data_IF_647298400421
#
_entry.id   IF_647298400421
#
_cell.length_a   1.000
_cell.length_b   1.000
_cell.length_c   1.000
_cell.angle_alpha   90.00
_cell.angle_beta   90.00
_cell.angle_gamma   90.00
#
_symmetry.space_group_name_H-M   'P 1'
#
loop_
_entity.id
_entity.type
_entity.pdbx_description
1 polymer ?
#
# COMPACT_ATOMS: atom_id res chain seq x y z
N UNK A 1 -3.20 40.52 7.36
CA UNK A 1 -2.83 38.93 7.48
C UNK A 1 -3.50 38.39 6.62
N UNK A 2 -2.56 37.23 5.70
CA UNK A 2 -3.31 36.55 4.77
C UNK A 2 -3.64 35.30 5.65
N UNK A 3 -5.04 34.73 5.74
CA UNK A 3 -4.48 33.28 6.11
C UNK A 3 -4.92 32.49 4.87
N UNK A 4 -3.77 32.01 4.77
CA UNK A 4 -3.77 31.11 3.74
C UNK A 4 -4.51 30.00 4.53
N UNK A 5 -5.90 29.17 3.61
CA UNK A 5 -6.13 28.22 3.76
C UNK A 5 -5.16 27.15 4.37
N UNK A 6 -4.97 26.32 5.42
CA UNK A 6 -4.69 25.32 5.74
C UNK A 6 -4.62 24.20 4.73
N UNK A 7 -3.81 24.13 4.08
CA UNK A 7 -3.66 23.13 3.39
C UNK A 7 -3.53 21.55 4.03
N UNK A 8 -5.14 20.89 3.77
CA UNK A 8 -5.32 20.12 4.90
C UNK A 8 -4.41 19.00 3.97
N UNK A 9 -3.29 18.11 4.89
CA UNK A 9 -2.33 16.90 4.43
C UNK A 9 -3.25 16.38 3.61
N UNK A 10 -2.44 15.79 2.50
CA UNK A 10 -2.76 14.89 1.61
C UNK A 10 -3.12 13.32 2.33
N UNK A 11 -2.61 12.98 3.45
CA UNK A 11 -2.71 12.17 4.70
C UNK A 11 -4.06 12.89 5.49
N UNK A 12 -4.40 13.35 5.66
CA UNK A 12 -5.48 14.13 6.07
C UNK A 12 -6.97 13.30 5.64
N UNK A 13 -6.94 13.57 4.47
CA UNK A 13 -7.71 13.16 3.55
C UNK A 13 -7.73 11.75 3.47
N UNK A 14 -6.68 11.22 3.10
CA UNK A 14 -6.77 9.94 2.68
C UNK A 14 -7.29 8.72 4.20
N UNK A 15 -6.46 9.66 5.29
CA UNK A 15 -6.69 8.34 6.49
C UNK A 15 -8.66 8.54 7.06
N UNK A 16 -9.31 9.36 6.19
CA UNK A 16 -10.28 9.77 6.71
C UNK A 16 -11.26 9.02 5.28
N UNK A 17 -11.24 8.29 4.32
CA UNK A 17 -11.47 7.78 3.37
C UNK A 17 -12.01 6.57 3.68
N UNK A 18 -13.16 6.12 3.00
CA UNK A 18 -13.59 4.76 3.16
C UNK A 18 -13.84 4.17 1.91
N UNK A 19 -13.50 2.37 1.72
CA UNK A 19 -13.71 1.70 0.31
C UNK A 19 -14.51 0.69 1.37
N UNK A 20 -15.38 0.12 0.19
CA UNK A 20 -15.59 -1.05 0.10
C UNK A 20 -14.85 -2.07 -0.14
N UNK A 21 -14.71 -3.06 -0.06
CA UNK A 21 -13.82 -4.61 0.29
C UNK A 21 -14.60 -5.82 0.28
N UNK A 22 -14.65 -6.68 -0.98
CA UNK A 22 -14.88 -8.25 -1.48
C UNK A 22 -14.31 -8.85 -0.10
N UNK A 23 -13.16 -8.82 -0.28
CA UNK A 23 -12.16 -9.93 0.43
C UNK A 23 -10.97 -9.16 0.67
N UNK A 24 -10.27 -9.29 1.83
CA UNK A 24 -9.00 -9.24 2.79
C UNK A 24 -8.64 -9.97 3.44
N UNK A 25 -6.93 -10.59 2.71
CA UNK A 25 -6.55 -11.48 3.46
C UNK A 25 -5.14 -10.54 3.59
N UNK A 26 -4.65 -10.79 4.92
CA UNK A 26 -3.41 -9.95 5.73
C UNK A 26 -2.38 -10.89 6.29
N UNK A 27 -1.20 -11.39 6.45
CA UNK A 27 -0.24 -11.99 6.87
C UNK A 27 0.44 -11.10 7.88
N UNK A 28 0.52 -10.93 9.10
CA UNK A 28 1.79 -10.09 9.18
C UNK A 28 2.61 -10.62 10.44
N UNK A 29 3.96 -10.80 10.49
CA UNK A 29 5.09 -10.85 11.64
C UNK A 29 5.07 -10.26 12.20
N UNK A 30 5.13 -10.30 13.55
CA UNK A 30 5.23 -9.34 14.64
C UNK A 30 7.11 -9.89 15.07
N UNK A 31 8.02 -8.78 15.00
CA UNK A 31 9.65 -9.22 15.95
C UNK A 31 10.12 -8.01 15.99
N UNK A 32 10.41 -8.24 17.48
CA UNK A 32 11.41 -6.75 18.08
C UNK A 32 10.20 -5.61 17.92
N UNK A 33 8.49 -5.65 18.53
CA UNK A 33 7.98 -4.14 18.05
C UNK A 33 7.92 -4.00 16.38
N UNK A 34 8.15 -4.32 15.52
CA UNK A 34 8.38 -4.32 13.82
C UNK A 34 7.08 -5.10 13.41
N UNK A 35 5.67 -5.00 12.91
CA UNK A 35 4.85 -5.36 12.16
C UNK A 35 5.32 -5.51 10.88
N UNK A 36 5.92 -7.01 10.44
CA UNK A 36 6.55 -6.64 8.51
C UNK A 36 5.31 -7.23 7.97
N UNK A 37 5.03 -7.04 7.00
CA UNK A 37 3.43 -7.66 5.77
C UNK A 37 4.46 -8.89 5.57
N UNK A 38 3.69 -9.92 5.51
CA UNK A 38 3.77 -11.18 4.61
C UNK A 38 3.05 -11.26 3.29
N UNK A 39 1.87 -11.00 3.78
CA UNK A 39 1.07 -10.85 2.60
C UNK A 39 -0.09 -9.91 2.85
N UNK A 40 -0.76 -9.31 2.33
CA UNK A 40 -1.53 -8.24 1.67
C UNK A 40 -2.44 -8.34 1.05
N UNK A 41 -3.23 -8.63 0.96
CA UNK A 41 -4.01 -9.00 -0.67
C UNK A 41 -5.81 -8.36 -0.32
N UNK A 42 -6.26 -7.47 -1.01
CA UNK A 42 -7.56 -6.94 -1.19
C UNK A 42 -8.12 -6.85 -2.27
N UNK A 43 -9.55 -7.48 -2.84
CA UNK A 43 -10.00 -7.10 -3.60
C UNK A 43 -11.01 -6.29 -3.76
N UNK A 44 -11.79 -5.09 -4.28
CA UNK A 44 -13.01 -4.53 -4.45
C UNK A 44 -13.61 -4.21 -5.84
N UNK A 45 -14.67 -5.22 -6.30
CA UNK A 45 -14.54 -5.32 -7.86
C UNK A 45 -13.55 -5.54 -8.57
N UNK A 46 -13.45 -4.80 -9.69
CA UNK A 46 -12.63 -5.08 -10.53
C UNK A 46 -11.25 -4.69 -10.13
N UNK A 47 -11.30 -4.69 -8.91
CA UNK A 47 -9.80 -3.44 -8.26
C UNK A 47 -9.08 -5.00 -7.37
N UNK A 48 -7.84 -4.66 -7.59
CA UNK A 48 -7.14 -5.81 -6.43
C UNK A 48 -6.30 -4.19 -5.51
N UNK A 49 -5.89 -5.08 -4.23
CA UNK A 49 -4.99 -3.73 -3.30
C UNK A 49 -3.63 -5.21 -3.00
N UNK A 50 -2.63 -4.72 -3.09
CA UNK A 50 -1.42 -5.58 -2.17
C UNK A 50 -0.80 -4.06 -1.89
N UNK A 51 -0.65 -5.01 -0.36
CA UNK A 51 0.67 -4.35 0.32
C UNK A 51 2.02 -4.70 0.71
N UNK A 52 2.65 -3.78 0.83
CA UNK A 52 4.28 -4.54 1.44
C UNK A 52 5.28 -3.35 1.92
N UNK A 53 5.84 -3.90 2.93
CA UNK A 53 6.66 -2.88 4.28
C UNK A 53 6.77 -3.43 5.35
N UNK A 54 6.75 -2.57 6.45
CA UNK A 54 6.71 -2.80 7.79
C UNK A 54 6.00 -1.28 8.35
N UNK A 55 6.02 -1.56 9.95
CA UNK A 55 5.83 0.00 10.36
C UNK A 55 6.57 -0.82 12.40
N UNK A 56 7.17 -0.14 12.39
CA UNK A 56 7.94 0.12 13.71
C UNK A 56 7.10 1.04 15.14
N UNK A 57 6.48 0.07 15.91
CA UNK A 57 5.62 0.30 16.88
C UNK A 57 6.28 1.48 17.70
N UNK A 58 7.47 1.03 17.97
CA UNK A 58 9.04 1.81 19.28
C UNK A 58 9.14 2.74 18.01
N UNK A 59 9.16 3.26 16.76
CA UNK A 59 9.61 4.65 16.66
C UNK A 59 8.47 5.18 15.75
N UNK A 60 6.90 4.73 16.38
CA UNK A 60 5.77 5.06 15.32
C UNK A 60 6.00 5.14 14.10
N UNK A 61 7.19 4.98 13.24
CA UNK A 61 7.69 4.72 11.87
C UNK A 61 6.49 4.02 10.69
N UNK A 62 5.98 4.14 10.01
CA UNK A 62 5.96 3.23 8.54
C UNK A 62 6.74 3.57 7.83
N UNK A 63 7.14 2.26 6.54
CA UNK A 63 7.14 2.77 5.47
C UNK A 63 6.73 1.10 4.70
N UNK A 64 5.58 1.93 3.92
CA UNK A 64 4.53 0.83 3.20
C UNK A 64 4.91 1.10 1.57
N UNK A 65 4.64 0.41 0.75
CA UNK A 65 4.43 0.15 -0.89
C UNK A 65 2.71 -0.41 -0.67
N UNK A 66 2.06 0.18 -1.31
CA UNK A 66 0.82 -0.48 -1.90
C UNK A 66 0.51 0.06 -3.50
N UNK A 67 0.07 -1.39 -4.05
CA UNK A 67 -0.13 -1.54 -5.06
C UNK A 67 -1.72 -1.35 -5.32
N UNK A 68 -2.01 -0.93 -5.87
CA UNK A 68 -3.58 -0.67 -6.66
C UNK A 68 -3.54 -0.68 -8.01
N UNK A 69 -4.42 -2.09 -8.38
CA UNK A 69 -4.16 -2.08 -9.78
C UNK A 69 -5.65 -2.64 -10.34
N UNK A 70 -5.65 -3.84 -11.01
CA UNK A 70 -6.81 -4.65 -11.76
C UNK A 70 -6.09 -6.07 -11.31
N UNK A 71 -7.57 -6.59 -10.62
CA UNK A 71 -8.10 -7.66 -10.29
C UNK A 71 -7.30 -9.10 -11.11
N UNK A 72 -6.74 -10.11 -10.61
CA UNK A 72 -5.87 -11.29 -11.62
C UNK A 72 -7.18 -11.80 -12.41
N UNK A 73 -7.31 -12.21 -13.35
CA UNK A 73 -7.97 -13.35 -13.87
C UNK A 73 -8.50 -14.33 -13.16
N UNK A 74 -9.32 -14.40 -12.88
CA UNK A 74 -10.41 -15.57 -11.62
C UNK A 74 -9.29 -16.77 -12.02
N UNK A 75 -8.82 -17.21 -12.88
CA UNK A 75 -7.70 -18.51 -13.03
C UNK A 75 -6.06 -18.41 -13.01
N UNK A 76 -5.90 -16.96 -12.75
CA UNK A 76 -4.91 -16.37 -12.11
C UNK A 76 -3.79 -17.59 -11.03
N UNK A 77 -2.90 -17.45 -11.07
CA UNK A 77 -2.21 -17.80 -9.72
C UNK A 77 -2.79 -17.74 -8.98
N UNK A 78 -2.31 -18.48 -7.49
CA UNK A 78 -3.09 -17.60 -5.98
C UNK A 78 -2.02 -16.79 -5.43
N UNK A 79 -1.00 -16.66 -5.64
CA UNK A 79 0.07 -14.97 -5.55
C UNK A 79 -0.32 -14.11 -7.27
N UNK A 80 -1.15 -14.27 -8.16
CA UNK A 80 -1.06 -12.92 -8.52
C UNK A 80 -1.33 -12.04 -8.33
N UNK A 81 0.16 -11.61 -8.48
CA UNK A 81 -0.11 -9.20 -8.17
C UNK A 81 -1.08 -8.61 -9.17
N UNK A 82 -2.11 -7.55 -8.54
CA UNK A 82 -2.52 -6.98 -9.42
C UNK A 82 -1.91 -6.72 -10.68
N UNK A 83 -2.15 -6.46 -11.97
CA UNK A 83 -1.95 -5.20 -13.17
C UNK A 83 -1.58 -4.01 -12.44
N UNK A 84 -0.27 -3.52 -12.09
CA UNK A 84 -0.19 -2.24 -11.26
C UNK A 84 -0.76 -0.86 -11.94
N UNK A 85 -1.62 -0.15 -11.74
CA UNK A 85 -2.18 1.19 -12.31
C UNK A 85 -1.60 2.10 -11.15
N UNK A 86 -1.67 2.19 -10.12
CA UNK A 86 -1.26 3.16 -8.85
C UNK A 86 -0.32 2.58 -8.49
N UNK A 87 0.75 3.29 -8.02
CA UNK A 87 1.92 2.43 -6.54
C UNK A 87 2.06 3.69 -6.22
N UNK A 88 1.70 3.67 -4.67
CA UNK A 88 1.85 4.57 -3.22
C UNK A 88 2.86 4.48 -2.13
N UNK A 89 3.75 4.72 -1.61
CA UNK A 89 4.93 4.84 -1.01
C UNK A 89 4.53 5.38 0.33
N UNK A 90 4.27 4.98 1.18
CA UNK A 90 3.76 6.08 2.46
C UNK A 90 5.24 5.50 3.51
N UNK A 91 6.01 6.39 4.00
CA UNK A 91 7.02 6.57 4.41
C UNK A 91 6.99 8.09 5.77
N UNK A 92 7.40 7.59 7.13
CA UNK A 92 7.43 8.44 8.25
C UNK A 92 6.36 8.31 9.24
N UNK A 93 6.18 9.06 10.20
CA UNK A 93 5.50 8.98 11.19
C UNK A 93 4.09 8.60 11.28
N UNK A 94 3.36 7.51 11.72
CA UNK A 94 2.11 6.84 11.39
C UNK A 94 1.18 7.76 11.22
N UNK A 95 1.13 8.76 12.22
CA UNK A 95 0.13 10.02 12.31
C UNK A 95 0.12 10.93 11.71
N UNK A 96 1.22 11.18 10.32
CA UNK A 96 1.52 12.10 9.37
C UNK A 96 2.83 11.38 8.48
N UNK A 97 2.32 10.18 7.97
CA UNK A 97 3.23 9.74 6.82
C UNK A 97 3.42 10.69 4.91
N UNK A 98 4.36 11.14 4.96
CA UNK A 98 4.27 11.63 3.57
C UNK A 98 4.06 10.57 2.65
N UNK A 99 3.07 10.56 1.22
CA UNK A 99 2.95 10.17 0.68
C UNK A 99 3.71 10.59 -0.99
N UNK A 100 4.20 9.40 -1.48
CA UNK A 100 5.19 9.75 -2.65
C UNK A 100 4.06 8.79 -3.92
N UNK A 101 4.16 8.93 -4.98
CA UNK A 101 4.07 7.86 -6.17
C UNK A 101 5.39 7.31 -6.24
N UNK A 102 4.48 5.60 -6.35
CA UNK A 102 5.92 5.07 -6.39
C UNK A 102 5.84 4.64 -7.84
N UNK A 103 7.15 3.66 -7.93
CA UNK A 103 7.18 3.16 -9.20
C UNK A 103 6.43 1.89 -9.19
N UNK A 104 6.23 1.47 -10.77
CA UNK A 104 5.54 0.20 -10.88
C UNK A 104 6.35 -0.41 -10.75
N UNK A 105 6.18 -1.71 -9.86
CA UNK A 105 7.33 -2.94 -10.02
C UNK A 105 7.40 -3.43 -11.63
N UNK A 106 8.83 -3.10 -11.77
CA UNK A 106 9.08 -3.82 -13.42
C UNK A 106 9.27 -5.33 -12.92
N UNK A 107 8.33 -6.00 -13.28
CA UNK A 107 8.22 -7.29 -13.25
C UNK A 107 9.64 -7.75 -14.22
N UNK A 108 10.45 -8.26 -13.90
CA UNK A 108 11.58 -8.32 -14.41
C UNK A 108 11.67 -8.93 -15.67
N UNK A 109 12.27 -7.92 -16.68
CA UNK A 109 13.00 -8.17 -17.82
C UNK A 109 14.69 -7.96 -17.65
N UNK A 110 15.01 -8.75 -16.70
CA UNK A 110 16.44 -9.53 -16.67
C UNK A 110 16.75 -10.63 -17.46
N UNK A 111 17.41 -10.80 -18.11
CA UNK A 111 18.08 -12.18 -18.51
C UNK A 111 17.32 -13.52 -18.29
N UNK A 112 17.03 -14.23 -19.84
CA UNK A 112 17.30 -15.32 -19.99
C UNK A 112 17.81 -15.44 -21.61
N UNK A 113 18.85 -15.56 -21.47
CA UNK A 113 19.88 -16.26 -22.98
C UNK A 113 20.82 -14.78 -23.66
#
# INVERSE_FOLDING_TARGET
AVTSPEARSTWTTASTGTMPVDHLDARFAVVNGVIRTERVWATAGERAVEAEGAINLSARMLDLSLVIGDRPAADAAQDARPEPRVVINMRGPWKEPSLHPGLFPTNGMLSQQ
#
